data_IF_998578630035
#
_entry.id   IF_998578630035
#
_cell.length_a   1.000
_cell.length_b   1.000
_cell.length_c   1.000
_cell.angle_alpha   90.00
_cell.angle_beta   90.00
_cell.angle_gamma   90.00
#
_symmetry.space_group_name_H-M   'P 1'
#
loop_
_entity.id
_entity.type
_entity.pdbx_description
1 polymer ?
2 non-polymer ?
3 non-polymer ?
4 non-polymer ?
5 water ?
#
# COMPACT_ATOMS: atom_id res chain seq x y z
N UNK A 2 -18.73 -8.75 19.26
CA UNK A 2 -19.61 -7.59 19.62
C UNK A 2 -19.71 -6.63 18.42
N UNK A 3 -18.74 -5.71 18.29
CA UNK A 3 -18.71 -4.67 17.23
C UNK A 3 -17.83 -5.17 16.06
N UNK A 4 -18.23 -4.83 14.84
CA UNK A 4 -17.37 -5.03 13.64
C UNK A 4 -16.51 -3.78 13.45
N UNK A 5 -15.24 -3.95 13.06
CA UNK A 5 -14.32 -2.80 12.85
C UNK A 5 -13.79 -2.89 11.42
N UNK A 6 -13.85 -1.77 10.70
CA UNK A 6 -13.41 -1.73 9.31
C UNK A 6 -11.90 -1.95 9.28
N UNK A 7 -11.14 -1.16 10.04
CA UNK A 7 -9.67 -1.14 9.87
C UNK A 7 -8.94 -0.61 11.11
N UNK A 8 -9.55 -0.70 12.26
CA UNK A 8 -8.98 -0.19 13.53
C UNK A 8 -7.71 -0.94 13.85
N UNK A 9 -6.72 -0.26 14.45
CA UNK A 9 -5.49 -0.92 14.89
C UNK A 9 -5.79 -1.82 16.09
N UNK A 10 -4.85 -2.70 16.35
CA UNK A 10 -4.90 -3.80 17.35
C UNK A 10 -3.72 -3.61 18.29
N UNK A 11 -3.94 -2.93 19.40
CA UNK A 11 -2.90 -2.51 20.37
C UNK A 11 -3.24 -3.12 21.73
N UNK A 12 -2.25 -3.64 22.38
CA UNK A 12 -2.43 -4.09 23.78
C UNK A 12 -1.14 -4.06 24.55
N UNK A 13 -0.91 -5.09 25.36
CA UNK A 13 0.14 -5.06 26.40
C UNK A 13 1.53 -5.04 25.79
N UNK A 14 1.78 -5.72 24.66
CA UNK A 14 3.15 -5.73 24.09
C UNK A 14 3.48 -4.30 23.61
N UNK A 15 2.55 -3.67 22.91
CA UNK A 15 2.78 -2.27 22.45
C UNK A 15 3.07 -1.36 23.64
N UNK A 16 2.27 -1.45 24.70
CA UNK A 16 2.49 -0.63 25.94
C UNK A 16 3.88 -0.92 26.47
N UNK A 17 4.26 -2.19 26.57
CA UNK A 17 5.59 -2.50 27.09
C UNK A 17 6.69 -1.84 26.27
N UNK A 18 6.68 -2.02 24.95
CA UNK A 18 7.77 -1.56 24.06
C UNK A 18 7.81 -0.03 24.08
N UNK A 19 6.66 0.62 24.07
CA UNK A 19 6.62 2.11 24.14
C UNK A 19 7.17 2.57 25.50
N UNK A 20 6.80 1.91 26.61
CA UNK A 20 7.37 2.35 27.92
C UNK A 20 8.89 2.16 27.96
N UNK A 21 9.45 1.13 27.32
CA UNK A 21 10.92 0.93 27.24
C UNK A 21 11.56 2.14 26.55
N UNK A 22 10.95 2.66 25.48
CA UNK A 22 11.48 3.88 24.83
C UNK A 22 11.46 5.10 25.76
N UNK A 23 10.34 5.36 26.42
CA UNK A 23 10.20 6.55 27.31
C UNK A 23 11.24 6.37 28.42
N UNK A 24 11.33 5.18 28.98
CA UNK A 24 12.29 4.93 30.11
C UNK A 24 13.75 5.05 29.68
N UNK A 25 14.09 4.83 28.43
CA UNK A 25 15.47 4.85 27.92
C UNK A 25 15.81 6.26 27.48
N UNK A 26 14.78 7.11 27.38
CA UNK A 26 14.83 8.51 26.90
C UNK A 26 14.97 8.58 25.37
N UNK A 27 14.94 7.42 24.70
CA UNK A 27 15.11 7.31 23.23
C UNK A 27 13.71 7.36 22.58
N UNK A 28 13.21 8.58 22.38
CA UNK A 28 11.87 8.76 21.76
C UNK A 28 12.02 9.49 20.42
N UNK A 29 13.17 10.03 20.10
CA UNK A 29 13.35 10.99 19.00
C UNK A 29 14.28 10.43 17.95
N UNK A 30 15.10 11.23 17.34
CA UNK A 30 15.96 10.83 16.25
C UNK A 30 16.91 9.73 16.67
N UNK A 31 17.60 9.92 17.78
CA UNK A 31 18.71 8.99 18.15
C UNK A 31 18.14 7.84 18.97
N UNK A 32 18.72 6.65 18.79
CA UNK A 32 18.26 5.55 19.62
C UNK A 32 18.35 4.23 18.88
N UNK A 33 18.21 3.13 19.65
CA UNK A 33 18.42 1.80 19.09
C UNK A 33 17.19 1.18 18.44
N UNK A 34 15.99 1.75 18.65
CA UNK A 34 14.71 1.15 18.20
C UNK A 34 14.60 1.29 16.68
N UNK A 35 15.00 2.43 16.12
CA UNK A 35 14.93 2.59 14.66
C UNK A 35 15.79 1.55 13.94
N UNK A 36 17.10 1.40 14.23
CA UNK A 36 17.89 0.44 13.46
C UNK A 36 17.49 -0.99 13.77
N UNK A 37 17.02 -1.29 14.98
CA UNK A 37 16.49 -2.62 15.36
C UNK A 37 15.29 -2.92 14.46
N UNK A 38 14.36 -1.97 14.34
CA UNK A 38 13.13 -2.18 13.51
C UNK A 38 13.48 -2.29 12.04
N UNK A 39 14.39 -1.49 11.52
CA UNK A 39 14.92 -1.62 10.15
C UNK A 39 15.48 -3.04 9.90
N UNK A 40 16.30 -3.52 10.82
CA UNK A 40 16.90 -4.86 10.59
C UNK A 40 15.85 -5.96 10.72
N UNK A 41 14.92 -5.95 11.68
CA UNK A 41 13.89 -6.98 11.86
C UNK A 41 12.94 -6.92 10.65
N UNK A 42 12.64 -5.70 10.19
CA UNK A 42 11.72 -5.62 9.02
C UNK A 42 12.39 -6.19 7.78
N UNK A 43 13.67 -5.91 7.51
CA UNK A 43 14.41 -6.36 6.34
C UNK A 43 14.50 -7.90 6.44
N UNK A 44 14.66 -8.42 7.66
CA UNK A 44 14.68 -9.90 7.81
C UNK A 44 13.33 -10.51 7.43
N UNK A 45 12.21 -9.93 7.86
CA UNK A 45 10.83 -10.37 7.52
C UNK A 45 10.65 -10.35 6.00
N UNK A 46 11.08 -9.29 5.30
CA UNK A 46 10.89 -9.20 3.85
C UNK A 46 11.87 -10.07 3.06
N UNK A 47 13.01 -10.47 3.67
CA UNK A 47 14.17 -11.15 3.02
C UNK A 47 14.78 -10.23 1.95
N UNK A 48 15.09 -9.00 2.37
CA UNK A 48 15.68 -7.93 1.55
C UNK A 48 16.92 -7.41 2.28
N UNK A 49 17.87 -6.85 1.59
CA UNK A 49 19.12 -6.45 2.24
C UNK A 49 18.92 -5.25 3.18
N UNK A 50 18.14 -4.26 2.73
CA UNK A 50 18.15 -2.93 3.40
C UNK A 50 16.75 -2.38 3.57
N UNK A 51 16.53 -1.79 4.74
CA UNK A 51 15.32 -1.02 5.00
C UNK A 51 15.69 0.29 5.70
N UNK A 52 14.92 1.35 5.40
CA UNK A 52 15.06 2.67 6.07
C UNK A 52 13.70 3.08 6.59
N UNK A 53 13.64 3.38 7.86
CA UNK A 53 12.39 3.75 8.54
C UNK A 53 12.14 5.26 8.38
N UNK A 54 10.95 5.61 7.92
CA UNK A 54 10.55 7.00 7.59
C UNK A 54 9.24 7.33 8.26
N UNK A 55 8.84 8.64 8.11
CA UNK A 55 7.69 9.17 8.91
C UNK A 55 6.34 8.82 8.32
N UNK A 56 6.27 8.35 7.07
CA UNK A 56 4.97 7.96 6.48
C UNK A 56 5.23 7.14 5.22
N UNK A 57 4.20 6.48 4.72
CA UNK A 57 4.23 5.87 3.38
C UNK A 57 4.40 6.87 2.23
N UNK A 58 3.77 8.07 2.40
CA UNK A 58 3.92 9.16 1.45
C UNK A 58 5.41 9.54 1.38
N UNK A 59 6.07 9.67 2.53
CA UNK A 59 7.46 10.04 2.56
C UNK A 59 8.33 8.94 1.92
N UNK A 60 7.97 7.71 2.13
CA UNK A 60 8.69 6.57 1.53
C UNK A 60 8.68 6.69 0.02
N UNK A 61 7.51 6.95 -0.57
CA UNK A 61 7.40 7.07 -2.03
C UNK A 61 8.16 8.31 -2.52
N UNK A 62 8.02 9.44 -1.83
CA UNK A 62 8.79 10.62 -2.18
C UNK A 62 10.29 10.35 -2.20
N UNK A 63 10.79 9.82 -1.08
CA UNK A 63 12.25 9.57 -0.98
C UNK A 63 12.71 8.58 -2.05
N UNK A 64 11.91 7.58 -2.38
CA UNK A 64 12.29 6.59 -3.42
C UNK A 64 12.43 7.31 -4.78
N UNK A 65 11.41 8.11 -5.20
CA UNK A 65 11.47 8.83 -6.48
C UNK A 65 12.64 9.79 -6.46
N UNK A 66 12.85 10.48 -5.34
CA UNK A 66 13.90 11.49 -5.28
C UNK A 66 15.27 10.82 -5.46
N UNK A 67 15.46 9.74 -4.76
CA UNK A 67 16.74 8.94 -4.81
C UNK A 67 17.04 8.49 -6.25
N UNK A 68 16.03 8.16 -6.99
CA UNK A 68 16.15 7.63 -8.36
C UNK A 68 16.30 8.76 -9.38
N UNK A 69 16.32 10.01 -8.92
CA UNK A 69 16.61 11.14 -9.77
C UNK A 69 15.43 11.59 -10.61
N UNK A 70 14.19 11.30 -10.18
CA UNK A 70 12.97 11.73 -10.88
C UNK A 70 12.86 13.24 -10.74
N UNK A 71 12.57 13.85 -11.87
CA UNK A 71 12.61 15.33 -12.00
C UNK A 71 11.72 15.79 -13.15
N UNK A 72 11.67 17.11 -13.30
CA UNK A 72 10.84 17.76 -14.35
C UNK A 72 11.15 17.14 -15.70
N UNK A 73 10.09 16.86 -16.44
CA UNK A 73 10.14 16.30 -17.79
C UNK A 73 10.00 14.79 -17.74
N UNK A 74 10.30 14.14 -16.59
CA UNK A 74 10.11 12.68 -16.50
C UNK A 74 8.66 12.28 -16.40
N UNK A 75 8.31 11.19 -17.05
CA UNK A 75 6.95 10.62 -16.99
C UNK A 75 6.97 9.40 -16.10
N UNK A 76 6.01 9.31 -15.21
CA UNK A 76 5.93 8.22 -14.23
C UNK A 76 4.57 7.58 -14.38
N UNK A 77 4.51 6.29 -14.70
CA UNK A 77 3.24 5.60 -14.97
C UNK A 77 2.64 5.05 -13.68
N UNK A 78 1.35 5.30 -13.46
CA UNK A 78 0.58 4.96 -12.26
C UNK A 78 -0.81 4.51 -12.63
N UNK A 79 -1.49 3.73 -11.77
CA UNK A 79 -2.88 3.34 -12.00
C UNK A 79 -3.82 4.52 -11.74
N UNK A 80 -5.01 4.52 -12.40
CA UNK A 80 -6.02 5.53 -12.05
C UNK A 80 -6.71 5.30 -10.73
N UNK A 81 -6.76 4.07 -10.21
CA UNK A 81 -7.33 3.76 -8.90
C UNK A 81 -6.20 3.44 -7.92
N UNK A 82 -6.01 4.30 -6.93
CA UNK A 82 -5.06 4.10 -5.80
C UNK A 82 -5.33 5.27 -4.88
N UNK A 83 -4.77 5.27 -3.70
CA UNK A 83 -4.76 6.46 -2.82
C UNK A 83 -3.91 7.51 -3.49
N UNK A 84 -4.35 8.79 -3.28
CA UNK A 84 -3.71 9.93 -3.98
C UNK A 84 -2.22 10.06 -3.63
N UNK A 85 -1.83 9.58 -2.42
CA UNK A 85 -0.42 9.67 -1.96
C UNK A 85 0.49 8.78 -2.81
N UNK A 86 -0.01 7.86 -3.64
CA UNK A 86 0.82 7.19 -4.66
C UNK A 86 1.39 8.21 -5.66
N UNK A 87 0.54 9.22 -6.03
CA UNK A 87 0.78 10.11 -7.15
C UNK A 87 1.39 11.46 -6.73
N UNK A 88 0.91 12.03 -5.65
CA UNK A 88 1.38 13.36 -5.18
C UNK A 88 2.90 13.47 -5.22
N UNK A 89 3.64 12.42 -4.73
CA UNK A 89 5.09 12.56 -4.76
C UNK A 89 5.72 12.76 -6.10
N UNK A 90 5.10 12.29 -7.19
CA UNK A 90 5.57 12.56 -8.57
C UNK A 90 5.61 14.08 -8.78
N UNK A 91 4.52 14.73 -8.39
CA UNK A 91 4.37 16.22 -8.48
C UNK A 91 5.30 16.92 -7.52
N UNK A 92 5.59 16.36 -6.33
CA UNK A 92 6.59 16.93 -5.44
C UNK A 92 7.95 17.02 -6.11
N UNK A 93 8.28 16.01 -6.93
CA UNK A 93 9.55 15.94 -7.67
C UNK A 93 9.50 16.80 -8.94
N UNK A 94 8.36 17.36 -9.33
CA UNK A 94 8.29 18.17 -10.56
C UNK A 94 8.05 17.29 -11.80
N UNK A 95 7.80 16.01 -11.62
CA UNK A 95 7.60 15.07 -12.73
C UNK A 95 6.13 15.05 -13.17
N UNK A 96 5.88 14.29 -14.21
CA UNK A 96 4.56 14.20 -14.82
C UNK A 96 3.98 12.81 -14.58
N UNK A 97 2.81 12.69 -13.95
CA UNK A 97 2.14 11.40 -13.84
C UNK A 97 1.49 11.01 -15.18
N UNK A 98 1.52 9.73 -15.50
CA UNK A 98 0.86 9.14 -16.69
C UNK A 98 -0.07 8.06 -16.16
N UNK A 99 -1.38 8.31 -16.23
CA UNK A 99 -2.39 7.42 -15.65
C UNK A 99 -2.81 6.37 -16.67
N UNK A 100 -2.87 5.14 -16.21
CA UNK A 100 -3.34 4.00 -17.03
C UNK A 100 -4.42 3.24 -16.30
N UNK A 101 -5.26 2.54 -17.08
CA UNK A 101 -6.36 1.78 -16.50
C UNK A 101 -5.87 0.49 -15.81
N UNK A 102 -6.77 -0.10 -15.10
CA UNK A 102 -6.55 -1.27 -14.19
C UNK A 102 -7.21 -2.50 -14.82
N UNK A 103 -6.75 -3.65 -14.42
CA UNK A 103 -7.32 -4.96 -14.81
C UNK A 103 -8.68 -5.10 -14.13
N UNK A 104 -9.72 -5.52 -14.89
CA UNK A 104 -11.10 -5.62 -14.39
C UNK A 104 -11.29 -6.65 -13.27
N UNK A 105 -10.42 -7.65 -13.20
CA UNK A 105 -10.52 -8.72 -12.18
C UNK A 105 -9.61 -8.53 -10.96
N UNK A 106 -8.40 -8.06 -11.20
CA UNK A 106 -7.38 -7.91 -10.11
C UNK A 106 -7.44 -6.50 -9.52
N UNK A 107 -7.90 -5.54 -10.31
CA UNK A 107 -8.01 -4.11 -9.94
C UNK A 107 -6.62 -3.46 -9.91
N UNK A 108 -5.59 -4.13 -10.42
CA UNK A 108 -4.21 -3.63 -10.41
C UNK A 108 -3.83 -3.08 -11.78
N UNK A 109 -2.74 -2.30 -11.82
CA UNK A 109 -2.23 -1.61 -12.99
C UNK A 109 -2.15 -2.61 -14.16
N UNK A 110 -2.75 -2.27 -15.28
CA UNK A 110 -2.83 -3.26 -16.42
C UNK A 110 -1.56 -3.13 -17.21
N UNK A 111 -0.69 -4.16 -17.28
CA UNK A 111 0.59 -4.00 -17.95
C UNK A 111 0.47 -3.70 -19.46
N UNK A 112 -0.59 -4.19 -20.10
CA UNK A 112 -0.79 -3.84 -21.54
C UNK A 112 -1.02 -2.33 -21.66
N UNK A 113 -1.69 -1.75 -20.67
CA UNK A 113 -1.91 -0.26 -20.71
C UNK A 113 -0.63 0.48 -20.35
N UNK A 114 0.19 -0.11 -19.46
CA UNK A 114 1.53 0.45 -19.19
C UNK A 114 2.28 0.54 -20.51
N UNK A 115 2.42 -0.58 -21.24
CA UNK A 115 3.27 -0.56 -22.44
C UNK A 115 2.75 0.44 -23.49
N UNK A 116 1.44 0.58 -23.65
CA UNK A 116 0.88 1.52 -24.65
C UNK A 116 1.22 2.95 -24.27
N UNK A 117 1.51 3.22 -22.99
CA UNK A 117 1.68 4.62 -22.50
C UNK A 117 3.15 5.00 -22.38
N UNK A 118 4.09 4.11 -22.72
CA UNK A 118 5.52 4.43 -22.60
C UNK A 118 5.90 5.38 -23.73
N UNK A 119 6.71 6.36 -23.40
CA UNK A 119 7.27 7.35 -24.37
C UNK A 119 8.77 7.49 -24.12
N UNK A 120 9.46 8.33 -24.92
CA UNK A 120 10.88 8.65 -24.71
C UNK A 120 11.12 9.30 -23.34
N UNK A 121 10.07 9.81 -22.70
CA UNK A 121 10.20 10.56 -21.42
C UNK A 121 9.91 9.66 -20.20
N UNK A 122 9.37 8.45 -20.38
CA UNK A 122 9.04 7.54 -19.24
C UNK A 122 10.32 7.19 -18.47
N UNK A 123 10.35 7.33 -17.15
CA UNK A 123 11.52 6.94 -16.34
C UNK A 123 11.15 5.82 -15.38
N UNK A 124 9.88 5.72 -14.97
CA UNK A 124 9.54 4.76 -13.91
C UNK A 124 8.09 4.39 -13.96
N UNK A 125 7.77 3.32 -13.26
CA UNK A 125 6.42 2.78 -13.05
C UNK A 125 6.21 2.65 -11.55
N UNK A 126 5.08 3.08 -11.02
CA UNK A 126 4.73 2.81 -9.61
C UNK A 126 3.54 1.88 -9.60
N UNK A 127 3.75 0.55 -9.69
CA UNK A 127 2.63 -0.34 -9.49
C UNK A 127 2.13 -0.25 -8.07
N UNK A 128 0.84 -0.41 -7.84
CA UNK A 128 0.24 -0.40 -6.52
C UNK A 128 -0.36 -1.79 -6.27
N UNK A 129 0.01 -2.41 -5.16
CA UNK A 129 -0.60 -3.70 -4.77
C UNK A 129 -1.90 -3.38 -4.05
N UNK A 130 -2.95 -3.18 -4.88
CA UNK A 130 -4.15 -2.50 -4.39
C UNK A 130 -4.94 -3.37 -3.41
N UNK A 131 -5.25 -2.93 -2.23
CA UNK A 131 -5.93 -3.67 -1.15
C UNK A 131 -5.10 -4.92 -0.75
N UNK A 132 -3.80 -4.85 -1.02
CA UNK A 132 -2.87 -5.91 -0.64
C UNK A 132 -2.72 -6.98 -1.68
N UNK A 133 -3.24 -6.75 -2.88
CA UNK A 133 -3.23 -7.72 -3.98
C UNK A 133 -2.07 -7.47 -4.91
N UNK A 134 -1.01 -8.33 -4.98
CA UNK A 134 0.16 -8.07 -5.80
C UNK A 134 -0.18 -7.88 -7.26
N UNK A 135 0.51 -6.96 -7.89
CA UNK A 135 0.39 -6.69 -9.32
C UNK A 135 1.05 -7.84 -10.13
N UNK A 136 0.92 -7.79 -11.44
CA UNK A 136 1.52 -8.77 -12.40
C UNK A 136 2.98 -8.49 -12.59
N UNK A 137 3.77 -8.83 -11.55
CA UNK A 137 5.14 -8.30 -11.45
C UNK A 137 6.10 -8.92 -12.46
N UNK A 138 5.95 -10.21 -12.82
CA UNK A 138 6.87 -10.66 -13.87
C UNK A 138 6.71 -9.86 -15.18
N UNK A 139 5.48 -9.50 -15.53
CA UNK A 139 5.24 -8.72 -16.78
C UNK A 139 5.70 -7.27 -16.62
N UNK A 140 5.41 -6.69 -15.44
CA UNK A 140 5.83 -5.29 -15.16
C UNK A 140 7.35 -5.19 -15.21
N UNK A 141 8.04 -6.13 -14.58
CA UNK A 141 9.50 -6.11 -14.53
C UNK A 141 10.07 -6.37 -15.94
N UNK A 142 9.44 -7.23 -16.72
CA UNK A 142 9.84 -7.46 -18.14
C UNK A 142 9.69 -6.18 -18.96
N UNK A 143 8.59 -5.46 -18.84
CA UNK A 143 8.39 -4.16 -19.54
C UNK A 143 9.46 -3.19 -19.10
N UNK A 144 9.69 -3.08 -17.77
CA UNK A 144 10.67 -2.11 -17.25
C UNK A 144 12.06 -2.40 -17.79
N UNK A 145 12.42 -3.69 -17.88
CA UNK A 145 13.77 -4.08 -18.36
C UNK A 145 13.94 -3.69 -19.82
N UNK A 146 12.92 -3.93 -20.62
CA UNK A 146 12.89 -3.67 -22.07
C UNK A 146 13.06 -2.18 -22.35
N UNK A 147 12.43 -1.29 -21.55
CA UNK A 147 12.45 0.18 -21.79
C UNK A 147 13.42 0.90 -20.85
N UNK A 148 14.14 0.21 -19.97
CA UNK A 148 15.13 0.89 -19.11
C UNK A 148 14.43 1.74 -18.05
N UNK A 149 13.39 1.20 -17.44
CA UNK A 149 12.54 1.96 -16.45
C UNK A 149 12.80 1.42 -15.04
N UNK A 150 12.74 2.31 -14.04
CA UNK A 150 12.74 1.88 -12.63
C UNK A 150 11.34 1.47 -12.27
N UNK A 151 11.25 0.57 -11.32
CA UNK A 151 9.98 0.14 -10.72
C UNK A 151 10.04 0.40 -9.24
N UNK A 152 9.12 1.26 -8.80
CA UNK A 152 8.93 1.56 -7.36
C UNK A 152 7.65 0.89 -6.92
N UNK A 153 7.69 -0.09 -6.03
CA UNK A 153 6.48 -0.74 -5.56
C UNK A 153 5.81 0.12 -4.50
N UNK A 154 4.55 0.47 -4.74
CA UNK A 154 3.70 1.01 -3.67
C UNK A 154 3.08 -0.18 -2.98
N UNK A 155 3.82 -0.68 -1.98
CA UNK A 155 3.43 -1.84 -1.18
C UNK A 155 2.76 -1.46 0.13
N UNK A 156 2.28 -0.20 0.24
CA UNK A 156 1.80 0.35 1.46
C UNK A 156 0.62 -0.41 2.07
N UNK A 157 -0.21 -1.06 1.25
CA UNK A 157 -1.38 -1.79 1.71
C UNK A 157 -1.04 -3.29 1.76
N UNK A 158 0.20 -3.68 1.41
CA UNK A 158 0.47 -5.10 1.03
C UNK A 158 1.55 -5.78 1.89
N UNK A 159 1.91 -5.24 3.05
CA UNK A 159 2.86 -5.94 3.94
C UNK A 159 2.31 -7.34 4.20
N UNK A 160 3.18 -8.33 3.92
CA UNK A 160 2.78 -9.74 4.09
C UNK A 160 2.30 -10.36 2.81
N UNK A 161 1.94 -9.57 1.80
CA UNK A 161 1.55 -10.19 0.51
C UNK A 161 2.77 -10.78 -0.18
N UNK A 162 2.53 -11.82 -1.01
CA UNK A 162 3.63 -12.51 -1.70
C UNK A 162 3.34 -12.62 -3.17
N UNK A 163 4.39 -12.61 -3.93
CA UNK A 163 4.39 -12.81 -5.40
C UNK A 163 5.41 -13.92 -5.65
N UNK A 164 4.84 -15.10 -6.03
CA UNK A 164 5.68 -16.28 -6.41
C UNK A 164 6.80 -16.49 -5.38
N UNK A 165 6.37 -16.46 -4.14
CA UNK A 165 7.22 -16.76 -3.00
C UNK A 165 8.15 -15.62 -2.57
N UNK A 166 8.05 -14.44 -3.17
CA UNK A 166 8.83 -13.25 -2.76
C UNK A 166 7.90 -12.23 -2.13
N UNK A 167 8.36 -11.65 -1.05
CA UNK A 167 7.53 -10.64 -0.37
C UNK A 167 7.43 -9.38 -1.27
N UNK A 168 6.20 -8.79 -1.30
CA UNK A 168 6.08 -7.49 -1.94
C UNK A 168 7.01 -6.48 -1.27
N UNK A 169 7.49 -5.59 -2.14
CA UNK A 169 8.45 -4.55 -1.77
C UNK A 169 9.87 -4.96 -2.00
N UNK A 170 10.08 -6.22 -2.44
CA UNK A 170 11.44 -6.73 -2.67
C UNK A 170 11.69 -7.05 -4.15
N UNK A 171 10.74 -6.74 -5.03
CA UNK A 171 10.79 -7.10 -6.46
C UNK A 171 11.26 -5.93 -7.32
N UNK A 172 10.64 -4.76 -7.09
CA UNK A 172 11.06 -3.55 -7.78
C UNK A 172 12.42 -3.08 -7.28
N UNK A 173 12.89 -2.00 -7.85
CA UNK A 173 14.14 -1.36 -7.48
C UNK A 173 14.08 -0.89 -6.03
N UNK A 174 12.91 -0.34 -5.62
CA UNK A 174 12.68 0.15 -4.24
C UNK A 174 11.21 -0.15 -3.92
N UNK A 175 10.93 -0.56 -2.70
CA UNK A 175 9.58 -0.79 -2.17
C UNK A 175 9.26 0.24 -1.13
N UNK A 176 7.96 0.48 -0.95
CA UNK A 176 7.46 1.52 0.01
C UNK A 176 6.29 1.00 0.80
N UNK A 177 6.36 1.13 2.12
CA UNK A 177 5.37 0.64 3.06
C UNK A 177 4.87 1.79 3.93
N UNK A 178 3.65 1.60 4.44
CA UNK A 178 2.98 2.53 5.37
C UNK A 178 2.67 1.84 6.70
N UNK A 179 2.80 2.58 7.79
CA UNK A 179 2.38 2.12 9.11
C UNK A 179 1.36 3.10 9.71
N UNK A 180 0.54 3.67 8.83
CA UNK A 180 -0.58 4.53 9.26
C UNK A 180 -1.60 3.66 10.06
N UNK A 181 -2.49 4.25 10.81
CA UNK A 181 -3.32 3.59 11.83
C UNK A 181 -4.14 2.43 11.27
N UNK A 182 -4.58 2.50 10.03
CA UNK A 182 -5.49 1.50 9.45
C UNK A 182 -4.71 0.40 8.74
N UNK A 184 -1.88 -2.86 8.08
CA UNK A 184 -1.93 -4.11 8.87
C UNK A 184 -1.09 -4.05 10.15
N UNK A 185 -0.05 -3.21 10.16
CA UNK A 185 0.58 -2.79 11.43
C UNK A 185 0.68 -1.27 11.45
N UNK A 186 0.77 -0.73 12.64
CA UNK A 186 0.87 0.75 12.76
C UNK A 186 1.96 1.17 13.72
N UNK A 187 2.53 2.35 13.45
CA UNK A 187 3.37 3.09 14.42
C UNK A 187 2.69 4.40 14.72
N UNK A 188 1.39 4.54 14.50
CA UNK A 188 0.64 5.82 14.59
C UNK A 188 0.72 6.55 13.28
N UNK A 189 1.95 6.86 12.91
CA UNK A 189 2.37 7.30 11.61
C UNK A 189 3.75 6.76 11.35
N UNK A 190 4.02 6.34 10.13
CA UNK A 190 5.33 5.82 9.79
C UNK A 190 5.35 5.13 8.45
N UNK A 191 6.54 4.86 7.96
CA UNK A 191 6.65 4.05 6.76
C UNK A 191 8.01 3.42 6.67
N UNK A 192 8.28 2.75 5.56
CA UNK A 192 9.58 2.04 5.36
C UNK A 192 9.90 1.99 3.90
N UNK A 193 11.15 2.20 3.56
CA UNK A 193 11.77 1.97 2.24
C UNK A 193 12.48 0.61 2.30
N UNK A 194 12.25 -0.24 1.33
CA UNK A 194 12.95 -1.56 1.20
C UNK A 194 13.71 -1.55 -0.12
N UNK A 195 14.95 -2.07 -0.13
CA UNK A 195 15.70 -2.18 -1.37
C UNK A 195 16.84 -3.19 -1.19
N UNK A 196 17.18 -3.86 -2.30
CA UNK A 196 18.44 -4.65 -2.28
C UNK A 196 19.66 -3.83 -2.67
N UNK A 197 19.53 -2.54 -2.94
CA UNK A 197 20.67 -1.68 -3.33
C UNK A 197 21.16 -0.97 -2.06
N UNK A 198 22.28 -1.40 -1.47
CA UNK A 198 22.74 -0.82 -0.17
C UNK A 198 23.11 0.65 -0.28
N UNK A 199 23.59 1.10 -1.42
CA UNK A 199 23.99 2.50 -1.69
C UNK A 199 22.74 3.38 -1.69
N UNK A 200 21.71 2.91 -2.37
CA UNK A 200 20.41 3.68 -2.38
C UNK A 200 19.93 3.80 -0.94
N UNK A 201 19.94 2.74 -0.17
CA UNK A 201 19.41 2.70 1.21
C UNK A 201 20.24 3.63 2.08
N UNK A 202 21.57 3.59 1.94
CA UNK A 202 22.45 4.47 2.74
C UNK A 202 22.17 5.93 2.42
N UNK A 203 22.04 6.26 1.15
CA UNK A 203 21.86 7.68 0.74
C UNK A 203 20.45 8.14 1.18
N UNK A 204 19.50 7.26 1.08
CA UNK A 204 18.12 7.62 1.55
C UNK A 204 18.12 7.85 3.06
N UNK A 205 18.76 6.99 3.87
CA UNK A 205 18.81 7.23 5.32
C UNK A 205 19.47 8.60 5.61
N UNK A 206 20.53 8.92 4.87
CA UNK A 206 21.20 10.22 5.02
C UNK A 206 20.22 11.34 4.66
N UNK A 207 19.56 11.24 3.52
CA UNK A 207 18.67 12.32 3.07
C UNK A 207 17.52 12.53 4.03
N UNK A 208 16.96 11.49 4.65
CA UNK A 208 15.75 11.67 5.48
C UNK A 208 16.14 12.14 6.89
N UNK A 209 17.46 12.18 7.16
CA UNK A 209 18.03 12.78 8.38
C UNK A 209 18.67 14.10 8.02
N UNK A 210 18.01 14.94 7.20
CA UNK A 210 18.36 16.33 6.88
C UNK A 210 19.70 16.39 6.12
N UNK A 211 20.11 15.29 5.50
CA UNK A 211 21.40 15.29 4.74
C UNK A 211 22.54 15.85 5.60
N UNK A 212 22.59 15.58 6.87
CA UNK A 212 23.63 16.09 7.80
C UNK A 212 24.86 15.17 7.67
N UNK A 213 26.04 15.75 7.46
CA UNK A 213 27.30 14.99 7.51
C UNK A 213 27.53 14.61 8.96
N UNK A 214 27.49 13.34 9.25
CA UNK A 214 27.64 12.77 10.62
C UNK A 214 29.04 13.00 11.20
N UNK A 215 30.04 13.20 10.35
CA UNK A 215 31.47 13.40 10.75
C UNK A 215 31.68 14.87 11.14
N UNK A 216 30.72 15.75 10.84
CA UNK A 216 30.88 17.17 11.17
C UNK A 216 29.84 17.45 12.26
N UNK A 217 29.62 18.72 12.58
CA UNK A 217 28.46 19.17 13.37
C UNK A 217 27.30 19.49 12.43
N UNK A 218 26.91 20.75 12.35
CA UNK A 218 25.78 21.14 11.47
C UNK A 218 26.27 21.55 10.09
N UNK A 219 26.82 20.56 9.38
CA UNK A 219 27.23 20.72 7.96
C UNK A 219 26.40 19.78 7.07
N UNK A 220 25.76 20.34 6.03
CA UNK A 220 24.85 19.59 5.14
C UNK A 220 25.31 19.74 3.71
N UNK A 221 25.81 18.62 3.10
CA UNK A 221 26.38 18.74 1.77
C UNK A 221 25.35 18.79 0.68
N UNK A 222 24.07 18.46 1.02
CA UNK A 222 23.00 18.63 0.01
C UNK A 222 21.67 18.93 0.73
N UNK A 223 20.67 19.19 -0.07
CA UNK A 223 19.31 19.44 0.48
C UNK A 223 18.73 18.10 0.92
N UNK A 224 18.29 17.98 2.16
CA UNK A 224 17.58 16.82 2.63
C UNK A 224 16.18 17.14 3.11
N UNK A 225 15.69 16.23 3.92
CA UNK A 225 14.30 16.20 4.42
C UNK A 225 14.36 15.83 5.86
N UNK A 226 13.29 16.18 6.60
CA UNK A 226 13.03 15.57 7.90
C UNK A 226 11.99 14.48 7.69
N UNK A 227 12.45 13.33 7.24
CA UNK A 227 11.53 12.19 6.97
C UNK A 227 11.85 10.98 7.84
N UNK A 228 12.70 11.07 8.85
CA UNK A 228 13.03 9.87 9.64
C UNK A 228 11.88 9.44 10.54
N UNK A 229 11.71 8.15 10.71
CA UNK A 229 10.88 7.63 11.80
C UNK A 229 11.54 8.00 13.16
N UNK A 230 10.69 8.26 14.13
CA UNK A 230 11.18 8.46 15.50
C UNK A 230 11.36 7.15 16.25
N UNK A 231 12.13 7.18 17.35
CA UNK A 231 12.37 5.95 18.13
C UNK A 231 11.11 5.55 18.89
N UNK A 232 10.25 6.51 19.22
CA UNK A 232 8.96 6.23 19.84
C UNK A 232 8.15 5.38 18.86
N UNK A 233 8.07 5.81 17.59
CA UNK A 233 7.33 5.07 16.55
C UNK A 233 7.96 3.70 16.36
N UNK A 234 9.27 3.64 16.29
CA UNK A 234 9.96 2.35 16.03
C UNK A 234 9.71 1.36 17.18
N UNK A 235 9.67 1.81 18.41
CA UNK A 235 9.40 0.90 19.54
C UNK A 235 8.00 0.26 19.41
N UNK A 236 7.00 1.03 18.96
CA UNK A 236 5.65 0.55 18.70
C UNK A 236 5.73 -0.41 17.50
N UNK A 237 6.42 -0.05 16.41
CA UNK A 237 6.52 -0.87 15.22
C UNK A 237 7.18 -2.23 15.57
N UNK A 238 8.12 -2.26 16.50
CA UNK A 238 8.74 -3.60 16.84
C UNK A 238 7.67 -4.50 17.48
N UNK A 239 6.85 -3.97 18.37
CA UNK A 239 5.77 -4.74 19.02
C UNK A 239 4.83 -5.26 17.94
N UNK A 240 4.39 -4.36 17.04
CA UNK A 240 3.45 -4.79 16.00
C UNK A 240 4.09 -5.83 15.08
N UNK A 241 5.34 -5.67 14.68
CA UNK A 241 6.03 -6.61 13.80
C UNK A 241 6.07 -8.00 14.43
N UNK A 242 6.21 -8.11 15.75
CA UNK A 242 6.19 -9.45 16.43
C UNK A 242 4.85 -10.13 16.23
N UNK A 243 3.77 -9.37 16.16
CA UNK A 243 2.38 -9.83 15.99
C UNK A 243 1.97 -9.96 14.51
N UNK A 244 2.83 -9.55 13.57
CA UNK A 244 2.46 -9.48 12.14
C UNK A 244 2.03 -10.89 11.68
N UNK A 245 2.76 -11.98 12.02
CA UNK A 245 2.31 -13.31 11.54
C UNK A 245 0.89 -13.63 11.96
N UNK A 246 0.54 -13.38 13.23
CA UNK A 246 -0.82 -13.53 13.82
C UNK A 246 -1.78 -12.70 12.99
N UNK A 247 -1.43 -11.42 12.72
CA UNK A 247 -2.39 -10.54 12.04
C UNK A 247 -2.64 -11.05 10.62
N UNK A 248 -1.62 -11.49 9.91
CA UNK A 248 -1.78 -11.92 8.50
C UNK A 248 -2.59 -13.22 8.44
N UNK A 249 -2.44 -14.07 9.46
CA UNK A 249 -3.29 -15.29 9.54
C UNK A 249 -4.73 -14.85 9.55
N UNK A 250 -5.08 -13.87 10.41
CA UNK A 250 -6.46 -13.34 10.57
C UNK A 250 -6.92 -12.72 9.25
N UNK A 251 -6.09 -11.86 8.64
CA UNK A 251 -6.50 -11.20 7.39
C UNK A 251 -6.87 -12.29 6.36
N UNK A 252 -6.04 -13.31 6.23
CA UNK A 252 -6.18 -14.35 5.16
C UNK A 252 -7.45 -15.16 5.50
N UNK A 253 -7.70 -15.40 6.78
CA UNK A 253 -8.94 -16.08 7.25
C UNK A 253 -10.18 -15.29 6.85
N UNK A 254 -10.18 -13.95 7.11
CA UNK A 254 -11.35 -13.11 6.80
C UNK A 254 -11.62 -13.19 5.31
N UNK A 255 -10.57 -13.09 4.52
CA UNK A 255 -10.65 -13.09 3.04
C UNK A 255 -11.25 -14.44 2.63
N UNK A 256 -10.83 -15.52 3.27
CA UNK A 256 -11.29 -16.88 2.84
C UNK A 256 -12.75 -17.02 3.25
N UNK A 257 -13.18 -16.45 4.37
CA UNK A 257 -14.58 -16.45 4.84
C UNK A 257 -15.43 -15.73 3.80
N UNK A 258 -15.02 -14.54 3.38
CA UNK A 258 -15.73 -13.84 2.27
C UNK A 258 -15.66 -14.71 0.99
N UNK A 259 -14.53 -15.35 0.64
CA UNK A 259 -14.37 -15.99 -0.69
C UNK A 259 -15.44 -17.10 -0.74
N UNK A 260 -15.79 -17.65 0.43
CA UNK A 260 -16.71 -18.82 0.56
C UNK A 260 -18.17 -18.38 0.43
N UNK A 261 -18.64 -17.49 1.29
CA UNK A 261 -20.06 -17.02 1.36
C UNK A 261 -20.45 -16.29 0.05
N UNK A 262 -19.50 -15.72 -0.70
CA UNK A 262 -19.74 -15.07 -2.02
C UNK A 262 -19.55 -16.09 -3.14
N UNK A 263 -19.25 -17.32 -2.74
CA UNK A 263 -18.95 -18.44 -3.66
C UNK A 263 -20.14 -18.77 -4.52
N UNK A 264 -19.92 -18.90 -5.82
CA UNK A 264 -20.96 -19.21 -6.81
C UNK A 264 -22.03 -18.12 -6.93
N UNK A 265 -21.88 -16.97 -6.25
CA UNK A 265 -22.86 -15.86 -6.33
C UNK A 265 -22.44 -14.94 -7.48
N UNK A 266 -23.21 -14.93 -8.57
CA UNK A 266 -22.77 -14.32 -9.86
C UNK A 266 -22.64 -12.80 -9.68
N UNK A 267 -23.42 -12.23 -8.77
CA UNK A 267 -23.54 -10.77 -8.65
C UNK A 267 -22.38 -10.18 -7.81
N UNK A 268 -21.60 -11.01 -7.11
CA UNK A 268 -20.51 -10.51 -6.20
C UNK A 268 -19.17 -11.04 -6.69
N UNK A 269 -18.21 -10.17 -7.04
CA UNK A 269 -16.90 -10.65 -7.48
C UNK A 269 -15.88 -10.06 -6.50
N UNK A 270 -15.28 -10.89 -5.64
CA UNK A 270 -14.09 -10.45 -4.87
C UNK A 270 -12.97 -10.14 -5.84
N UNK A 271 -12.08 -9.20 -5.42
CA UNK A 271 -10.81 -8.96 -6.14
C UNK A 271 -10.06 -10.30 -6.34
N UNK A 272 -9.52 -10.52 -7.53
CA UNK A 272 -8.83 -11.80 -7.87
C UNK A 272 -7.32 -11.61 -7.78
N UNK A 273 -6.63 -12.67 -7.32
CA UNK A 273 -5.17 -12.73 -7.31
C UNK A 273 -4.62 -13.21 -8.64
N UNK A 274 -3.47 -12.76 -9.08
CA UNK A 274 -2.71 -13.35 -10.21
C UNK A 274 -2.20 -14.73 -9.76
N UNK A 275 -2.06 -15.61 -10.77
CA UNK A 275 -1.55 -16.96 -10.46
C UNK A 275 -0.16 -16.80 -9.79
N UNK A 276 -0.03 -17.48 -8.66
CA UNK A 276 1.22 -17.49 -7.90
C UNK A 276 1.28 -16.36 -6.88
N UNK A 277 0.27 -15.49 -6.85
CA UNK A 277 0.27 -14.38 -5.86
C UNK A 277 -0.63 -14.67 -4.69
N UNK A 278 -0.29 -14.10 -3.52
CA UNK A 278 -1.06 -14.23 -2.29
C UNK A 278 -1.31 -12.79 -1.79
N UNK A 279 -2.55 -12.37 -1.85
CA UNK A 279 -2.90 -11.03 -1.26
C UNK A 279 -2.71 -11.02 0.22
N UNK A 280 -2.39 -9.85 0.81
CA UNK A 280 -2.46 -9.67 2.27
C UNK A 280 -3.89 -9.43 2.76
N UNK A 281 -4.82 -9.21 1.83
CA UNK A 281 -6.25 -9.04 2.09
C UNK A 281 -6.45 -7.89 3.09
N UNK A 282 -5.76 -6.77 2.85
CA UNK A 282 -5.86 -5.61 3.76
C UNK A 282 -7.33 -5.16 3.96
N UNK A 283 -8.04 -5.04 2.87
CA UNK A 283 -9.51 -4.79 2.84
C UNK A 283 -10.11 -5.62 1.72
N UNK A 284 -10.73 -6.76 2.11
CA UNK A 284 -11.41 -7.55 1.11
C UNK A 284 -12.48 -6.65 0.50
N UNK A 285 -12.37 -6.53 -0.81
CA UNK A 285 -13.16 -5.60 -1.65
C UNK A 285 -13.85 -6.35 -2.80
N UNK A 286 -15.09 -5.93 -3.06
CA UNK A 286 -15.97 -6.65 -4.01
C UNK A 286 -16.50 -5.68 -5.03
N UNK A 287 -16.80 -6.20 -6.21
CA UNK A 287 -17.56 -5.52 -7.24
C UNK A 287 -18.97 -6.16 -7.24
N UNK A 288 -20.00 -5.35 -7.19
CA UNK A 288 -21.41 -5.83 -7.16
C UNK A 288 -22.07 -5.56 -8.51
N UNK A 289 -22.69 -6.57 -9.12
CA UNK A 289 -23.54 -6.46 -10.33
C UNK A 289 -24.92 -6.00 -9.86
N UNK A 290 -25.19 -4.71 -10.05
CA UNK A 290 -26.30 -4.01 -9.37
C UNK A 290 -27.49 -3.91 -10.34
N UNK A 291 -27.35 -4.47 -11.55
CA UNK A 291 -28.37 -4.43 -12.64
C UNK A 291 -29.70 -4.99 -12.13
N UNK A 292 -29.67 -6.14 -11.43
CA UNK A 292 -30.89 -6.77 -10.87
C UNK A 292 -31.23 -6.11 -9.52
N UNK A 293 -30.22 -5.57 -8.84
CA UNK A 293 -30.36 -5.08 -7.43
C UNK A 293 -30.92 -3.66 -7.43
N UNK A 294 -30.48 -2.82 -8.38
CA UNK A 294 -30.92 -1.40 -8.50
C UNK A 294 -30.81 -0.73 -7.13
N UNK A 295 -29.67 -0.89 -6.46
CA UNK A 295 -29.29 0.03 -5.36
C UNK A 295 -27.93 0.57 -5.71
N UNK A 296 -27.65 1.79 -5.30
CA UNK A 296 -26.29 2.34 -5.39
C UNK A 296 -25.44 1.78 -4.24
N UNK A 297 -24.12 2.00 -4.37
CA UNK A 297 -23.18 1.57 -3.31
C UNK A 297 -23.51 2.34 -2.05
N UNK A 298 -23.65 3.68 -2.06
CA UNK A 298 -24.01 4.40 -0.85
C UNK A 298 -25.34 3.91 -0.25
N UNK A 299 -26.27 3.43 -1.06
CA UNK A 299 -27.53 2.86 -0.49
C UNK A 299 -27.23 1.54 0.21
N UNK A 300 -26.40 0.72 -0.42
CA UNK A 300 -25.97 -0.57 0.16
C UNK A 300 -25.23 -0.29 1.46
N UNK A 301 -24.36 0.75 1.48
CA UNK A 301 -23.57 1.08 2.68
C UNK A 301 -24.47 1.53 3.83
N UNK A 302 -25.55 2.26 3.53
CA UNK A 302 -26.46 2.73 4.61
C UNK A 302 -27.20 1.54 5.24
N UNK A 303 -27.70 0.60 4.42
CA UNK A 303 -28.31 -0.69 4.89
C UNK A 303 -27.30 -1.45 5.76
N UNK A 304 -26.03 -1.52 5.34
CA UNK A 304 -25.00 -2.27 6.13
C UNK A 304 -24.78 -1.56 7.46
N UNK A 305 -24.73 -0.23 7.43
CA UNK A 305 -24.46 0.60 8.62
C UNK A 305 -25.54 0.34 9.68
N UNK A 306 -26.81 0.23 9.25
CA UNK A 306 -27.97 -0.10 10.14
C UNK A 306 -27.72 -1.42 10.87
N UNK A 307 -27.12 -2.40 10.17
CA UNK A 307 -26.80 -3.74 10.71
C UNK A 307 -25.46 -3.73 11.47
N UNK A 308 -24.89 -2.53 11.71
CA UNK A 308 -23.59 -2.31 12.37
C UNK A 308 -22.42 -2.86 11.55
N UNK A 309 -22.51 -2.84 10.22
CA UNK A 309 -21.40 -3.30 9.33
C UNK A 309 -20.78 -2.06 8.69
N UNK A 310 -19.55 -1.65 9.09
CA UNK A 310 -18.92 -0.49 8.47
C UNK A 310 -18.25 -0.94 7.16
N UNK A 311 -18.23 -0.04 6.17
CA UNK A 311 -17.62 -0.26 4.85
C UNK A 311 -16.98 1.04 4.40
N UNK A 312 -16.29 0.97 3.27
CA UNK A 312 -15.76 2.18 2.62
C UNK A 312 -15.82 1.97 1.13
N UNK A 313 -16.06 3.05 0.38
CA UNK A 313 -15.97 3.04 -1.06
C UNK A 313 -14.52 2.89 -1.54
N UNK A 314 -14.40 2.44 -2.75
CA UNK A 314 -13.15 2.29 -3.50
C UNK A 314 -12.57 3.71 -3.67
N UNK A 315 -11.25 3.82 -3.71
CA UNK A 315 -10.57 5.05 -4.05
C UNK A 315 -11.23 5.67 -5.27
N UNK A 316 -11.46 6.97 -5.19
CA UNK A 316 -11.92 7.69 -6.38
C UNK A 316 -10.91 7.64 -7.49
N UNK A 317 -11.31 7.64 -8.78
CA UNK A 317 -10.40 7.78 -9.89
C UNK A 317 -9.68 9.12 -9.82
N UNK A 318 -8.35 9.05 -9.78
CA UNK A 318 -7.52 10.25 -9.53
C UNK A 318 -7.65 11.22 -10.70
N UNK A 319 -7.90 10.72 -11.92
CA UNK A 319 -7.98 11.58 -13.14
C UNK A 319 -9.17 12.54 -13.00
N UNK A 320 -10.04 12.41 -12.02
CA UNK A 320 -11.16 13.42 -11.90
C UNK A 320 -10.87 14.37 -10.74
N UNK A 321 -9.65 14.34 -10.20
CA UNK A 321 -9.26 15.38 -9.22
C UNK A 321 -8.75 16.57 -10.01
N UNK A 322 -9.14 17.83 -9.61
CA UNK A 322 -8.74 18.98 -10.41
C UNK A 322 -7.29 19.10 -10.81
N UNK A 323 -6.29 18.78 -9.93
CA UNK A 323 -4.90 18.92 -10.33
C UNK A 323 -4.42 17.90 -11.36
N UNK A 324 -5.17 16.83 -11.52
CA UNK A 324 -4.74 15.70 -12.36
C UNK A 324 -5.56 15.54 -13.64
N UNK A 325 -6.67 16.28 -13.79
CA UNK A 325 -7.54 16.03 -14.97
C UNK A 325 -6.80 16.39 -16.26
N UNK A 326 -5.82 17.25 -16.25
CA UNK A 326 -4.94 17.55 -17.42
C UNK A 326 -4.27 16.28 -17.97
N UNK A 327 -4.16 15.23 -17.16
CA UNK A 327 -3.50 13.96 -17.52
C UNK A 327 -4.51 12.86 -17.79
N UNK A 328 -5.80 13.15 -17.87
CA UNK A 328 -6.83 12.15 -18.16
C UNK A 328 -6.75 11.83 -19.65
N UNK A 329 -6.15 10.70 -19.97
CA UNK A 329 -5.94 10.27 -21.39
C UNK A 329 -6.44 8.83 -21.56
N UNK A 330 -7.67 8.69 -21.99
CA UNK A 330 -8.28 7.38 -22.22
C UNK A 330 -9.53 7.31 -21.40
N UNK A 331 -10.27 6.22 -21.51
CA UNK A 331 -11.63 6.07 -20.95
C UNK A 331 -11.60 5.59 -19.50
N UNK A 332 -10.54 4.90 -19.13
CA UNK A 332 -10.43 4.29 -17.79
C UNK A 332 -11.66 3.51 -17.42
N UNK A 333 -12.17 2.71 -18.38
CA UNK A 333 -13.45 1.99 -18.23
C UNK A 333 -13.44 1.11 -16.97
N UNK A 334 -12.33 0.36 -16.79
CA UNK A 334 -12.32 -0.65 -15.68
C UNK A 334 -12.23 0.08 -14.32
N UNK A 335 -11.50 1.20 -14.30
CA UNK A 335 -11.38 2.04 -13.09
C UNK A 335 -12.74 2.55 -12.66
N UNK A 336 -13.50 3.05 -13.67
CA UNK A 336 -14.85 3.54 -13.34
C UNK A 336 -15.82 2.45 -12.91
N UNK A 337 -15.74 1.27 -13.52
CA UNK A 337 -16.61 0.14 -13.15
C UNK A 337 -16.34 -0.24 -11.70
N UNK A 338 -15.04 -0.28 -11.32
CA UNK A 338 -14.72 -0.74 -9.94
C UNK A 338 -15.13 0.33 -8.94
N UNK A 339 -14.96 1.62 -9.26
CA UNK A 339 -15.36 2.69 -8.33
C UNK A 339 -16.91 2.71 -8.16
N UNK A 340 -17.59 2.63 -9.31
CA UNK A 340 -19.07 2.73 -9.30
C UNK A 340 -19.71 1.52 -8.60
N UNK A 341 -19.11 0.32 -8.62
CA UNK A 341 -19.79 -0.92 -8.18
C UNK A 341 -19.03 -1.58 -7.05
N UNK A 342 -17.93 -0.94 -6.58
CA UNK A 342 -17.04 -1.52 -5.58
C UNK A 342 -17.36 -1.17 -4.18
N UNK A 343 -16.98 -2.04 -3.26
CA UNK A 343 -17.11 -1.78 -1.83
C UNK A 343 -16.04 -2.54 -1.06
N UNK A 344 -15.45 -1.90 -0.05
CA UNK A 344 -14.47 -2.51 0.87
C UNK A 344 -15.18 -2.97 2.15
N UNK A 345 -14.88 -4.18 2.59
CA UNK A 345 -15.56 -4.85 3.71
C UNK A 345 -14.65 -4.87 4.92
N UNK A 346 -15.23 -4.99 6.12
CA UNK A 346 -14.42 -4.97 7.34
C UNK A 346 -13.40 -6.08 7.52
N UNK A 347 -12.22 -5.67 7.98
CA UNK A 347 -11.08 -6.59 8.10
C UNK A 347 -10.08 -6.17 9.17
N UNK A 348 -10.44 -5.32 10.10
CA UNK A 348 -9.59 -5.07 11.28
C UNK A 348 -9.26 -6.42 11.93
N UNK A 349 -8.02 -6.59 12.39
CA UNK A 349 -7.58 -7.81 13.12
C UNK A 349 -8.27 -7.87 14.49
N UNK A 350 -9.00 -6.83 14.94
CA UNK A 350 -9.90 -6.94 16.14
C UNK A 350 -11.09 -7.87 15.86
N UNK A 351 -11.40 -8.18 14.61
CA UNK A 351 -12.68 -8.90 14.31
C UNK A 351 -12.55 -10.39 14.64
N UNK A 352 -13.68 -11.00 15.02
CA UNK A 352 -13.83 -12.48 15.06
C UNK A 352 -14.26 -13.04 13.68
N UNK A 353 -13.97 -14.32 13.40
CA UNK A 353 -14.46 -15.02 12.17
C UNK A 353 -15.98 -14.92 12.08
N UNK A 354 -16.68 -15.07 13.20
CA UNK A 354 -18.16 -15.01 13.24
C UNK A 354 -18.64 -13.61 12.80
N UNK A 355 -17.98 -12.54 13.24
CA UNK A 355 -18.27 -11.14 12.78
C UNK A 355 -18.19 -11.07 11.24
N UNK A 356 -17.10 -11.54 10.64
CA UNK A 356 -16.94 -11.51 9.17
C UNK A 356 -18.09 -12.30 8.55
N UNK A 357 -18.36 -13.53 9.01
CA UNK A 357 -19.42 -14.39 8.41
C UNK A 357 -20.74 -13.62 8.48
N UNK A 358 -21.02 -13.00 9.63
CA UNK A 358 -22.24 -12.18 9.83
C UNK A 358 -22.26 -11.08 8.78
N UNK A 359 -21.12 -10.40 8.56
CA UNK A 359 -21.11 -9.28 7.59
C UNK A 359 -21.47 -9.80 6.21
N UNK A 360 -20.87 -10.92 5.76
CA UNK A 360 -20.98 -11.43 4.39
C UNK A 360 -22.45 -11.84 4.19
N UNK A 361 -23.06 -12.40 5.26
CA UNK A 361 -24.39 -13.07 5.15
C UNK A 361 -25.45 -11.96 5.09
N UNK A 362 -25.29 -10.97 5.95
CA UNK A 362 -26.16 -9.76 6.01
C UNK A 362 -26.10 -9.04 4.66
N UNK A 363 -24.93 -8.87 4.05
CA UNK A 363 -24.89 -8.23 2.71
C UNK A 363 -25.79 -9.02 1.73
N UNK A 364 -25.69 -10.34 1.68
CA UNK A 364 -26.54 -11.18 0.77
C UNK A 364 -28.03 -10.90 1.05
N UNK A 365 -28.43 -10.80 2.32
CA UNK A 365 -29.82 -10.43 2.67
C UNK A 365 -30.12 -9.07 2.04
N UNK A 366 -29.41 -8.00 2.40
CA UNK A 366 -29.62 -6.58 1.92
C UNK A 366 -29.70 -6.52 0.39
N UNK A 367 -28.98 -7.39 -0.32
CA UNK A 367 -28.93 -7.41 -1.80
C UNK A 367 -30.06 -8.33 -2.33
N UNK A 368 -30.79 -9.03 -1.44
CA UNK A 368 -31.88 -9.97 -1.76
C UNK A 368 -31.37 -11.18 -2.54
N UNK A 369 -30.22 -11.71 -2.15
CA UNK A 369 -29.65 -12.98 -2.71
C UNK A 369 -29.75 -14.04 -1.60
N UNK A 370 -29.72 -15.33 -1.96
CA UNK A 370 -29.79 -16.48 -1.00
C UNK A 370 -28.64 -17.46 -1.28
#
# INVERSE_FOLDING_TARGET
>A
MCELYLDSPNLGELEKEYILKAIDSNFVSTVGPFVPEFEEKFAKYLRVTSCVAVQSGTAAIHAALYELGIKEGDEIIVPAITFVATVNPIVYCGATPVFVDIDKDTWDIDPKEIEKSITSKTKAIIPVHLYGNPCDMDEIMKIAEKYGLYVIEDATESLGAEYKGRMTGTIGHIGCFSFNGNXIITTGGGGMISTNNEKWASHIKFLVNQARDASQGYFHPEIGFNYRMTNLEAALGLAQLERLPEFLKKKRMYFEAYKKIFGGIDEIALQKEYEGAISSAWLPSIKIDRKKIKMTIPEIQDKLKEKGIPTRRIFNPIVDFPPYVKYKNGNYHNSYEIFENGLSLPASTLNTLENIEYAAKTLLNILGIKKEVIL
#
